data_IF_687069050299
#
_entry.id   IF_687069050299
#
_cell.length_a   1.000
_cell.length_b   1.000
_cell.length_c   1.000
_cell.angle_alpha   90.00
_cell.angle_beta   90.00
_cell.angle_gamma   90.00
#
_symmetry.space_group_name_H-M   'P 1'
#
loop_
_entity.id
_entity.type
_entity.pdbx_description
1 polymer ?
#
# COMPACT_ATOMS: atom_id res chain seq x y z
N UNK A 1 -28.81 -10.78 -2.19
CA UNK A 1 -28.00 -9.72 -2.97
C UNK A 1 -26.75 -10.63 -2.95
N UNK A 2 -26.23 -10.48 -3.99
CA UNK A 2 -25.04 -10.76 -4.29
C UNK A 2 -23.98 -9.56 -3.72
N UNK A 3 -23.17 -9.94 -2.90
CA UNK A 3 -22.18 -8.84 -2.70
C UNK A 3 -21.54 -9.63 -3.60
N UNK A 4 -21.09 -8.26 -4.74
CA UNK A 4 -20.08 -8.43 -5.76
C UNK A 4 -18.84 -8.24 -4.86
N UNK A 5 -18.17 -9.02 -4.48
CA UNK A 5 -16.67 -9.15 -4.19
C UNK A 5 -15.49 -8.58 -4.92
N UNK A 6 -15.62 -7.36 -4.23
CA UNK A 6 -14.64 -6.51 -5.40
C UNK A 6 -13.26 -6.79 -5.15
N UNK A 7 -12.82 -7.78 -6.29
CA UNK A 7 -11.31 -7.58 -6.40
C UNK A 7 -10.31 -6.56 -6.30
N UNK A 8 -9.02 -6.63 -5.55
CA UNK A 8 -8.09 -5.36 -5.67
C UNK A 8 -7.24 -5.44 -6.57
N UNK A 9 -7.19 -4.43 -7.56
CA UNK A 9 -5.88 -3.98 -8.55
C UNK A 9 -5.11 -2.93 -8.35
N UNK A 10 -3.96 -3.05 -8.95
CA UNK A 10 -2.86 -2.46 -8.86
C UNK A 10 -3.65 -1.26 -9.63
N UNK A 11 -2.97 0.07 -8.49
CA UNK A 11 -3.49 1.28 -8.75
C UNK A 11 -4.70 1.65 -8.32
N UNK A 12 -5.19 0.68 -7.15
CA UNK A 12 -6.50 0.91 -6.40
C UNK A 12 -6.01 1.85 -4.85
N UNK A 13 -7.32 2.69 -4.54
CA UNK A 13 -6.73 4.18 -3.26
C UNK A 13 -7.45 2.98 -2.45
N UNK A 14 -6.77 3.17 -0.95
CA UNK A 14 -7.69 2.36 0.08
C UNK A 14 -7.13 3.22 1.15
N UNK A 15 -8.07 3.13 2.42
CA UNK A 15 -7.58 3.68 3.87
C UNK A 15 -7.88 2.36 4.63
N UNK A 16 -6.33 2.70 5.38
CA UNK A 16 -5.94 2.06 6.15
C UNK A 16 -6.68 1.82 7.93
N UNK A 17 -7.93 0.86 8.34
CA UNK A 17 -8.39 1.77 9.62
C UNK A 17 -8.27 0.73 10.83
N UNK A 18 -7.46 1.33 11.53
CA UNK A 18 -6.63 0.93 13.04
C UNK A 18 -7.90 0.43 13.57
N UNK A 19 -8.12 -0.85 13.99
CA UNK A 19 -9.69 -0.78 15.03
C UNK A 19 -8.73 -0.62 16.77
N UNK A 20 -7.26 -0.78 17.00
CA UNK A 20 -6.85 -0.18 18.30
C UNK A 20 -6.94 1.11 18.54
N UNK A 21 -6.58 1.72 17.84
CA UNK A 21 -6.59 3.37 17.81
C UNK A 21 -7.80 3.45 17.38
N UNK A 22 -9.05 3.21 16.91
CA UNK A 22 -9.78 3.65 16.51
C UNK A 22 -10.09 4.89 15.50
N UNK A 23 -9.36 4.28 14.31
CA UNK A 23 -8.66 5.93 13.16
C UNK A 23 -8.16 5.35 12.09
N UNK A 24 -7.90 5.88 11.21
CA UNK A 24 -7.25 5.97 9.56
C UNK A 24 -5.50 6.38 10.07
N UNK A 25 -5.36 5.46 9.00
CA UNK A 25 -4.00 5.58 9.22
C UNK A 25 -3.66 6.87 8.10
N UNK A 26 -2.69 7.67 8.53
CA UNK A 26 -2.74 9.10 8.29
C UNK A 26 -1.12 9.92 8.34
N UNK A 27 -0.61 10.68 7.19
CA UNK A 27 0.45 11.55 7.39
C UNK A 27 0.14 12.80 6.71
N UNK A 28 0.62 13.90 7.13
CA UNK A 28 0.37 15.42 6.02
C UNK A 28 1.54 15.36 5.45
N UNK A 29 1.25 16.19 4.36
CA UNK A 29 2.04 16.74 3.00
C UNK A 29 2.97 17.32 3.84
N UNK A 30 4.22 16.92 3.06
CA UNK A 30 5.23 17.24 3.46
C UNK A 30 5.60 19.28 3.47
N UNK A 31 4.90 20.06 4.00
CA UNK A 31 5.60 20.93 4.47
C UNK A 31 6.19 20.68 6.01
N UNK A 32 6.03 19.74 6.04
CA UNK A 32 6.84 19.05 7.86
C UNK A 32 7.81 18.29 6.94
N UNK A 33 8.79 18.44 7.51
CA UNK A 33 9.92 17.21 7.63
C UNK A 33 9.28 15.66 8.01
N UNK A 34 8.52 16.08 8.75
CA UNK A 34 7.39 14.38 9.47
C UNK A 34 7.65 13.72 8.18
N UNK A 35 8.12 12.56 8.08
CA UNK A 35 8.25 11.07 7.47
C UNK A 35 7.12 10.35 8.16
N UNK A 36 6.92 10.49 9.16
CA UNK A 36 5.60 9.76 10.25
C UNK A 36 4.86 9.46 10.32
N UNK A 37 4.32 8.33 10.21
CA UNK A 37 2.41 7.74 10.04
C UNK A 37 2.22 7.80 11.48
N UNK A 38 0.95 8.26 11.45
CA UNK A 38 0.17 8.36 12.78
C UNK A 38 -1.26 7.84 12.37
N UNK A 39 -2.00 8.01 13.13
CA UNK A 39 -3.84 7.50 13.52
C UNK A 39 -4.08 8.59 13.46
N UNK A 40 -5.65 8.49 12.81
CA UNK A 40 -6.38 9.73 12.98
C UNK A 40 -7.45 9.49 13.56
N UNK A 41 -7.76 9.76 14.63
CA UNK A 41 -9.23 9.12 15.67
C UNK A 41 -10.45 9.49 14.56
N UNK A 42 -11.02 8.49 14.02
CA UNK A 42 -12.40 8.83 14.37
C UNK A 42 -13.41 8.93 15.39
N UNK A 43 -13.59 10.24 16.03
CA UNK A 43 -14.73 10.41 17.03
C UNK A 43 -16.01 11.12 16.56
N UNK A 44 -16.85 11.21 17.30
CA UNK A 44 -18.03 11.89 17.30
C UNK A 44 -17.93 13.34 17.99
N UNK A 45 -16.91 13.97 18.27
CA UNK A 45 -16.44 14.89 18.85
C UNK A 45 -15.13 15.37 17.64
N UNK A 46 -14.52 15.49 17.14
CA UNK A 46 -13.77 15.34 16.80
C UNK A 46 -13.44 16.64 14.91
N UNK A 47 -13.02 17.47 14.97
CA UNK A 47 -13.41 17.96 13.79
C UNK A 47 -13.43 17.45 12.15
N UNK A 48 -14.10 17.59 11.23
CA UNK A 48 -14.14 16.84 10.03
C UNK A 48 -12.67 16.45 9.30
N UNK A 49 -12.81 14.76 9.45
CA UNK A 49 -11.66 14.56 8.56
C UNK A 49 -10.56 15.34 7.92
N UNK A 50 -9.35 15.50 8.44
CA UNK A 50 -8.32 16.32 7.51
C UNK A 50 -8.09 15.69 6.01
N UNK A 51 -8.40 16.00 5.04
CA UNK A 51 -7.96 16.00 3.47
C UNK A 51 -8.19 14.47 3.62
N UNK A 52 -8.68 14.13 2.51
CA UNK A 52 -8.71 11.94 2.46
C UNK A 52 -7.82 11.80 1.99
N UNK A 53 -6.96 12.95 1.14
CA UNK A 53 -5.73 12.65 0.17
C UNK A 53 -4.87 12.25 1.02
N UNK A 54 -4.57 12.70 2.58
CA UNK A 54 -3.62 12.35 3.34
C UNK A 54 -3.64 11.03 4.09
N UNK A 55 -4.93 10.05 3.95
CA UNK A 55 -4.90 9.05 4.51
C UNK A 55 -4.96 7.82 3.17
N UNK A 56 -5.26 8.52 2.25
CA UNK A 56 -5.33 7.76 0.70
C UNK A 56 -3.72 6.71 0.48
N UNK A 57 -3.91 5.42 0.44
CA UNK A 57 -2.79 5.06 0.01
C UNK A 57 -3.08 4.20 -1.33
N UNK A 58 -2.52 4.16 -1.84
CA UNK A 58 -2.47 3.49 -3.55
C UNK A 58 -1.69 1.86 -3.45
N UNK A 59 -2.43 1.17 -4.01
CA UNK A 59 -1.72 0.02 -3.96
C UNK A 59 -1.03 -0.75 -4.97
N UNK A 60 0.35 -1.21 -5.44
CA UNK A 60 0.52 -1.66 -6.64
C UNK A 60 2.14 -3.14 -6.24
N UNK A 61 1.46 -3.71 -7.16
CA UNK A 61 3.17 -5.09 -7.15
C UNK A 61 4.29 -4.19 -6.83
N UNK A 62 5.05 -4.54 -5.99
CA UNK A 62 6.63 -4.64 -5.44
C UNK A 62 7.16 -5.91 -6.31
N UNK A 63 8.82 -5.50 -6.97
CA UNK A 63 9.37 -6.82 -7.00
C UNK A 63 10.63 -6.81 -6.47
N UNK A 64 11.05 -7.43 -5.56
CA UNK A 64 11.88 -8.04 -4.86
C UNK A 64 13.55 -8.14 -5.74
N UNK A 65 14.36 -7.39 -5.75
CA UNK A 65 15.39 -7.04 -6.20
C UNK A 65 16.06 -8.42 -6.44
N UNK A 66 16.04 -9.48 -7.27
CA UNK A 66 16.31 -10.95 -7.44
C UNK A 66 18.04 -10.50 -7.46
N UNK A 67 18.64 -11.32 -6.64
CA UNK A 67 20.30 -11.69 -6.59
C UNK A 67 20.54 -11.66 -8.32
N UNK A 68 21.30 -10.70 -9.44
CA UNK A 68 21.66 -11.00 -10.34
C UNK A 68 21.81 -12.05 -11.00
N UNK A 69 20.99 -11.83 -12.07
CA UNK A 69 21.16 -12.79 -13.57
C UNK A 69 20.78 -11.90 -14.48
N UNK A 70 22.31 -11.44 -15.09
CA UNK A 70 22.16 -10.33 -15.91
C UNK A 70 22.12 -11.38 -17.31
N UNK A 71 21.01 -11.55 -17.73
CA UNK A 71 20.40 -11.45 -19.19
C UNK A 71 20.06 -10.35 -19.74
N UNK A 72 21.38 -10.15 -20.81
CA UNK A 72 21.25 -8.95 -21.79
C UNK A 72 19.78 -9.76 -22.75
N UNK A 73 18.56 -9.32 -22.64
CA UNK A 73 17.87 -9.46 -23.42
C UNK A 73 16.95 -7.88 -23.52
N UNK A 74 16.86 -7.73 -25.19
CA UNK A 74 16.58 -6.54 -25.84
C UNK A 74 14.93 -5.97 -25.18
N UNK A 75 14.92 -4.77 -24.29
CA UNK A 75 13.76 -4.80 -24.85
C UNK A 75 13.21 -4.02 -25.77
N UNK A 76 12.29 -5.31 -26.27
CA UNK A 76 11.15 -4.06 -26.90
C UNK A 76 10.35 -4.11 -26.43
N UNK A 77 10.00 -2.56 -26.39
CA UNK A 77 9.16 -1.96 -25.74
C UNK A 77 7.76 -2.21 -26.57
N UNK A 78 7.29 -3.47 -26.22
CA UNK A 78 5.49 -3.44 -26.74
C UNK A 78 5.01 -2.71 -25.75
N UNK A 79 4.10 -1.78 -25.93
CA UNK A 79 2.89 -1.34 -25.02
C UNK A 79 1.81 -2.52 -25.53
N UNK A 80 2.41 -3.39 -24.84
CA UNK A 80 1.02 -4.69 -24.85
C UNK A 80 -0.08 -3.62 -23.71
N UNK A 81 -1.64 -3.47 -24.05
CA UNK A 81 -2.02 -3.46 -23.23
C UNK A 81 -2.37 -3.71 -21.99
N UNK A 82 -1.47 -3.15 -20.61
CA UNK A 82 -1.40 -4.08 -19.84
C UNK A 82 -2.97 -3.81 -18.41
N UNK A 83 -3.43 -4.87 -18.97
CA UNK A 83 -4.61 -5.61 -17.87
C UNK A 83 -4.51 -5.00 -16.94
N UNK A 84 -5.59 -5.02 -15.79
CA UNK A 84 -5.10 -4.62 -14.74
C UNK A 84 -5.00 -6.03 -13.78
N UNK A 85 -3.95 -5.75 -13.15
CA UNK A 85 -3.17 -6.76 -12.36
C UNK A 85 -3.91 -6.98 -11.15
N UNK A 86 -4.51 -8.06 -11.01
CA UNK A 86 -5.15 -8.03 -9.36
C UNK A 86 -4.04 -8.59 -8.43
N UNK A 87 -4.14 -7.73 -7.10
CA UNK A 87 -3.26 -7.68 -6.17
C UNK A 87 -4.24 -9.22 -4.79
N UNK A 88 -3.43 -10.26 -4.81
CA UNK A 88 -3.77 -11.15 -4.17
C UNK A 88 -3.17 -11.47 -2.84
N UNK A 89 -3.68 -12.55 -1.85
CA UNK A 89 -3.02 -12.87 -0.66
C UNK A 89 -1.80 -13.10 -1.16
N UNK A 90 -0.30 -13.62 -1.20
CA UNK A 90 0.91 -13.38 -1.51
C UNK A 90 1.71 -12.53 -1.79
N UNK A 91 1.19 -11.51 -2.65
CA UNK A 91 1.66 -10.33 -3.72
C UNK A 91 2.32 -9.82 -2.77
N UNK A 92 3.95 -9.87 -2.90
CA UNK A 92 4.63 -8.31 -2.58
C UNK A 92 4.07 -7.10 -3.28
N UNK A 93 3.56 -6.24 -2.36
CA UNK A 93 3.52 -5.14 -2.73
C UNK A 93 3.83 -3.84 -2.43
N UNK A 94 3.57 -3.05 -2.95
CA UNK A 94 4.03 -1.44 -1.77
C UNK A 94 2.93 -0.58 -2.07
N UNK A 95 2.96 0.00 -1.28
CA UNK A 95 1.87 1.46 -0.54
C UNK A 95 2.44 2.68 -0.98
N UNK A 96 1.93 3.11 -1.43
CA UNK A 96 2.26 4.57 -1.80
C UNK A 96 1.02 5.23 -1.20
N UNK A 97 1.54 6.39 -0.47
CA UNK A 97 0.31 7.78 0.54
C UNK A 97 0.49 8.81 -0.93
N UNK A 98 -0.77 8.80 -1.35
CA UNK A 98 -1.26 9.30 -2.59
C UNK A 98 -0.82 10.89 -2.52
N UNK A 99 -0.83 11.82 -1.41
CA UNK A 99 -0.72 13.42 -1.12
C UNK A 99 1.01 13.26 -1.13
N UNK A 100 1.94 12.48 -1.00
CA UNK A 100 2.85 12.72 -0.79
C UNK A 100 3.73 12.47 -1.73
N UNK A 101 3.37 11.14 -2.57
CA UNK A 101 4.04 9.94 -3.51
C UNK A 101 5.11 9.37 -2.75
N UNK A 102 5.33 9.29 -1.51
CA UNK A 102 6.32 8.70 -0.78
C UNK A 102 5.63 6.87 -0.12
N UNK A 103 6.64 6.04 -0.53
CA UNK A 103 5.85 4.93 -0.29
C UNK A 103 5.97 4.59 1.65
N UNK A 104 5.00 3.57 2.10
CA UNK A 104 5.24 3.39 3.34
C UNK A 104 6.29 2.23 3.58
N UNK A 105 6.91 2.74 4.81
CA UNK A 105 8.44 1.83 4.68
C UNK A 105 8.36 1.24 6.43
N UNK A 106 9.44 0.37 7.07
CA UNK A 106 9.80 0.01 7.59
C UNK A 106 10.77 0.43 8.62
N UNK A 107 11.25 1.17 9.13
CA UNK A 107 12.60 1.52 10.25
C UNK A 107 13.21 0.15 10.55
N UNK A 108 14.75 0.25 10.66
CA UNK A 108 14.84 -0.92 11.10
C UNK A 108 14.24 -0.79 13.22
N UNK A 109 14.29 -0.20 13.34
CA UNK A 109 13.31 0.05 14.82
C UNK A 109 11.82 -0.25 14.77
N UNK A 110 11.30 -0.78 14.04
CA UNK A 110 10.25 -1.42 13.38
C UNK A 110 9.15 -0.29 14.06
N UNK A 111 9.29 0.82 12.95
CA UNK A 111 8.12 1.76 12.97
C UNK A 111 8.44 2.23 11.34
N UNK A 112 6.58 2.78 11.44
CA UNK A 112 6.45 2.66 10.14
C UNK A 112 6.29 4.30 10.20
N UNK A 113 7.30 4.50 8.33
CA UNK A 113 7.42 5.86 8.23
C UNK A 113 7.20 6.03 6.47
N UNK A 114 7.50 7.57 6.00
CA UNK A 114 7.21 7.65 4.53
C UNK A 114 8.66 7.98 3.89
N UNK A 115 9.20 6.52 2.86
CA UNK A 115 10.32 6.82 2.57
C UNK A 115 10.22 6.68 0.91
N UNK A 116 10.79 8.06 0.31
CA UNK A 116 10.69 8.71 -1.18
C UNK A 116 11.84 7.38 -1.95
N UNK A 117 12.17 6.17 -1.27
CA UNK A 117 12.96 5.12 -2.25
C UNK A 117 12.38 4.33 -2.90
N UNK A 118 13.08 3.31 -3.19
CA UNK A 118 12.76 2.22 -3.71
C UNK A 118 13.04 0.63 -3.33
N UNK A 119 13.69 1.00 -1.78
CA UNK A 119 13.92 -0.11 -1.43
C UNK A 119 13.24 -1.47 -0.82
N UNK A 120 14.39 -2.37 -0.38
CA UNK A 120 13.05 -3.36 0.40
C UNK A 120 12.62 -3.12 1.44
N UNK A 121 12.76 -2.26 2.43
CA UNK A 121 12.15 -1.96 3.46
C UNK A 121 10.61 -1.23 2.71
N UNK A 122 10.48 -0.86 1.61
CA UNK A 122 8.90 -0.68 1.01
C UNK A 122 8.37 -1.48 0.93
N UNK A 123 8.70 -2.86 0.99
CA UNK A 123 8.12 -4.14 0.29
C UNK A 123 7.19 -4.59 1.38
N UNK A 124 6.13 -5.10 1.19
CA UNK A 124 4.82 -5.82 2.07
C UNK A 124 4.34 -6.86 1.52
N UNK A 125 4.06 -8.08 2.29
CA UNK A 125 3.66 -9.32 1.70
C UNK A 125 2.33 -9.09 2.57
N UNK A 126 1.41 -9.24 1.88
CA UNK A 126 -0.42 -9.64 1.90
C UNK A 126 -0.13 -10.63 2.16
N UNK A 127 -0.71 -10.80 4.03
CA UNK A 127 -0.89 -11.96 4.28
C UNK A 127 -2.35 -12.02 4.99
N UNK A 128 -3.39 -13.03 4.78
CA UNK A 128 -4.44 -13.38 5.01
C UNK A 128 -4.53 -13.82 6.73
N UNK A 129 -5.56 -12.61 7.36
CA UNK A 129 -6.07 -12.46 8.75
C UNK A 129 -6.22 -13.82 9.48
N UNK A 130 -7.34 -14.39 8.35
CA UNK A 130 -8.40 -15.55 8.42
C UNK A 130 -7.98 -16.61 7.96
N UNK A 131 -8.24 -18.11 8.56
CA UNK A 131 -7.71 -19.49 7.97
C UNK A 131 -8.30 -19.83 6.83
N UNK A 132 -9.67 -18.99 6.31
CA UNK A 132 -10.49 -19.12 5.24
C UNK A 132 -9.99 -19.02 3.83
N UNK A 133 -9.08 -18.32 4.17
CA UNK A 133 -8.28 -17.91 2.55
C UNK A 133 -6.87 -18.30 2.78
N UNK A 134 -6.36 -18.48 1.16
CA UNK A 134 -5.17 -18.74 1.03
C UNK A 134 -4.30 -17.98 0.35
N UNK A 135 -3.31 -18.44 -0.34
CA UNK A 135 -2.13 -17.61 -1.19
C UNK A 135 -2.66 -17.73 -2.34
N UNK A 136 -2.87 -16.73 -3.33
CA UNK A 136 -3.80 -16.76 -3.94
C UNK A 136 -5.22 -16.41 -4.49
N UNK A 137 -5.60 -16.32 -3.08
CA UNK A 137 -7.22 -16.20 -3.47
C UNK A 137 -7.08 -14.64 -3.30
N UNK A 138 -7.84 -13.80 -3.48
CA UNK A 138 -8.77 -12.74 -3.13
C UNK A 138 -8.51 -11.83 -2.50
N UNK A 139 -8.69 -10.42 -2.37
CA UNK A 139 -8.21 -10.09 -0.96
C UNK A 139 -9.49 -9.44 -0.49
N UNK A 140 -10.71 -10.00 -0.78
CA UNK A 140 -12.03 -8.90 -1.10
C UNK A 140 -12.57 -9.99 0.01
#
# INVERSE_FOLDING_TARGET
MDATVSSMFDGDAFLFYCLEASGYVYSEPVSSESNLVTVYPTRENLPHFPNIDFAAFLISHGKLQSVKHQSYCHDHIIAESAEPMTVVYGSIIRIQHQASGRYLAVTPTNSAWLDKGNSEATLFRLVPSHQEKGWGDDVS
#
